data_IF_149476768431
#
_entry.id   IF_149476768431
#
_cell.length_a   1.000
_cell.length_b   1.000
_cell.length_c   1.000
_cell.angle_alpha   90.00
_cell.angle_beta   90.00
_cell.angle_gamma   90.00
#
_symmetry.space_group_name_H-M   'P 1'
#
loop_
_entity.id
_entity.type
_entity.pdbx_description
1 polymer ?
#
# COMPACT_ATOMS: atom_id res chain seq x y z
N UNK A 1 15.11 -16.14 -19.40
CA UNK A 1 14.66 -16.93 -18.20
C UNK A 1 14.56 -16.38 -16.96
N UNK A 2 13.25 -15.84 -16.76
CA UNK A 2 13.12 -15.15 -15.38
C UNK A 2 13.38 -15.87 -13.71
N UNK A 3 14.44 -15.98 -13.07
CA UNK A 3 14.85 -16.49 -11.79
C UNK A 3 13.41 -16.03 -10.95
N UNK A 4 13.49 -17.36 -9.87
CA UNK A 4 12.76 -16.84 -8.69
C UNK A 4 13.01 -15.85 -7.83
N UNK A 5 14.68 -15.52 -7.66
CA UNK A 5 15.27 -14.43 -7.00
C UNK A 5 14.53 -12.96 -8.17
N UNK A 6 14.61 -12.78 -9.29
CA UNK A 6 14.16 -11.84 -9.92
C UNK A 6 12.98 -11.62 -9.57
N UNK A 7 11.98 -12.12 -9.31
CA UNK A 7 10.68 -12.12 -9.06
C UNK A 7 10.22 -11.70 -7.94
N UNK A 8 11.33 -12.42 -6.97
CA UNK A 8 11.28 -12.27 -5.34
C UNK A 8 11.78 -10.15 -5.17
N UNK A 9 12.63 -9.91 -5.73
CA UNK A 9 13.34 -8.75 -6.32
C UNK A 9 12.15 -7.91 -6.74
N UNK A 10 11.68 -8.16 -7.85
CA UNK A 10 10.63 -7.19 -8.50
C UNK A 10 9.48 -6.88 -7.26
N UNK A 11 8.96 -7.88 -6.91
CA UNK A 11 7.89 -7.77 -5.60
C UNK A 11 8.15 -6.96 -4.54
N UNK A 12 9.34 -7.06 -4.15
CA UNK A 12 10.20 -6.23 -3.74
C UNK A 12 9.56 -4.16 -3.51
N UNK A 13 10.69 -4.43 -4.86
CA UNK A 13 10.21 -3.23 -5.49
C UNK A 13 9.00 -2.26 -5.81
N UNK A 14 8.15 -3.49 -6.34
CA UNK A 14 7.01 -3.00 -6.34
C UNK A 14 6.36 -2.06 -5.17
N UNK A 15 6.17 -3.29 -4.00
CA UNK A 15 6.04 -3.12 -2.61
C UNK A 15 6.01 -1.50 -2.09
N UNK A 16 7.59 -1.39 -2.04
CA UNK A 16 8.62 -0.42 -2.09
C UNK A 16 7.52 0.92 -3.00
N UNK A 17 7.58 0.84 -4.34
CA UNK A 17 7.20 1.81 -4.82
C UNK A 17 5.57 2.34 -4.34
N UNK A 18 4.76 1.50 -4.06
CA UNK A 18 3.61 1.36 -3.98
C UNK A 18 3.20 2.30 -2.23
N UNK A 19 4.41 1.88 -1.59
CA UNK A 19 4.23 2.98 0.14
C UNK A 19 5.10 4.41 -0.39
N UNK A 20 6.22 4.26 -1.40
CA UNK A 20 6.25 5.84 -1.54
C UNK A 20 4.50 6.85 -2.17
N UNK A 21 4.58 6.11 -3.09
CA UNK A 21 3.16 7.12 -3.74
C UNK A 21 2.04 6.65 -2.92
N UNK A 22 1.73 6.68 -1.91
CA UNK A 22 1.07 6.56 -0.80
C UNK A 22 1.30 8.22 0.00
N UNK A 23 0.22 8.63 0.35
CA UNK A 23 0.18 10.15 1.03
C UNK A 23 0.81 9.68 2.49
N UNK A 24 1.53 10.81 3.63
CA UNK A 24 2.21 9.99 4.46
C UNK A 24 0.73 9.90 6.01
N UNK A 25 -0.71 10.41 5.64
CA UNK A 25 -1.17 10.10 6.29
C UNK A 25 -2.04 8.54 6.26
N UNK A 26 -2.47 8.57 5.14
CA UNK A 26 -2.22 7.01 4.66
C UNK A 26 -2.01 5.66 5.03
N UNK A 27 0.15 6.16 4.74
CA UNK A 27 0.89 5.29 5.22
C UNK A 27 0.84 4.98 7.12
N UNK A 28 0.65 6.35 7.30
CA UNK A 28 0.18 6.46 8.86
C UNK A 28 -0.46 5.58 9.46
N UNK A 29 -1.61 5.10 8.49
CA UNK A 29 -3.42 4.69 9.01
C UNK A 29 -3.17 2.92 8.95
N UNK A 30 -1.97 3.55 7.48
CA UNK A 30 -1.34 2.00 7.18
C UNK A 30 -0.60 1.07 8.78
N UNK A 31 -0.09 1.77 9.05
CA UNK A 31 1.04 1.09 9.98
C UNK A 31 0.64 1.34 11.18
N UNK A 32 -1.03 1.63 11.50
CA UNK A 32 -1.62 1.69 12.49
C UNK A 32 -2.55 0.43 12.76
N UNK A 33 -2.98 0.05 11.25
CA UNK A 33 -3.69 -1.21 11.33
C UNK A 33 -2.63 -2.56 10.59
N UNK A 34 -2.15 -3.07 11.54
CA UNK A 34 -1.32 -4.59 10.89
C UNK A 34 -2.04 -5.43 10.56
N UNK A 35 -3.68 -5.60 10.07
CA UNK A 35 -4.03 -6.30 9.30
C UNK A 35 -4.02 -5.90 8.23
N UNK A 36 -4.63 -4.87 7.55
CA UNK A 36 -4.07 -3.77 6.53
C UNK A 36 -2.86 -3.77 6.12
N UNK A 37 -1.72 -3.81 6.44
CA UNK A 37 -0.28 -3.91 6.31
C UNK A 37 -0.04 -4.84 5.87
N UNK A 38 -0.79 -5.81 6.41
CA UNK A 38 -0.09 -7.10 6.13
C UNK A 38 -0.75 -7.64 5.01
N UNK A 39 -1.70 -7.37 4.64
CA UNK A 39 -2.51 -7.75 3.42
C UNK A 39 -1.89 -7.32 2.31
N UNK A 40 -0.57 -6.42 2.00
CA UNK A 40 -0.12 -5.48 1.32
C UNK A 40 1.57 -6.28 1.28
N UNK A 41 1.89 -6.73 2.03
CA UNK A 41 3.33 -7.38 2.43
C UNK A 41 3.12 -8.40 1.49
N UNK A 42 4.46 -8.97 0.57
CA UNK A 42 4.69 -9.17 -0.17
C UNK A 42 4.85 -11.02 0.12
N UNK A 43 4.19 -12.28 -0.21
CA UNK A 43 3.81 -13.36 0.68
C UNK A 43 5.31 -14.24 0.82
N UNK A 44 6.30 -13.83 0.46
CA UNK A 44 7.83 -14.44 0.42
C UNK A 44 8.37 -13.33 1.37
N UNK A 45 7.46 -12.83 1.76
CA UNK A 45 8.58 -11.37 3.16
C UNK A 45 8.12 -11.32 4.27
N UNK A 46 8.53 -11.24 5.64
CA UNK A 46 8.05 -11.24 6.93
C UNK A 46 7.23 -10.26 6.97
N UNK A 47 6.08 -10.11 7.69
CA UNK A 47 5.32 -9.06 8.17
C UNK A 47 6.20 -7.95 8.83
N UNK A 48 7.76 -8.40 9.63
CA UNK A 48 8.29 -7.36 10.28
C UNK A 48 8.97 -7.14 9.48
N UNK A 49 9.63 -7.59 8.21
CA UNK A 49 10.48 -6.85 7.30
C UNK A 49 9.56 -5.61 6.70
N UNK A 50 8.26 -6.17 6.02
CA UNK A 50 7.28 -5.27 5.03
C UNK A 50 6.78 -4.44 6.40
N UNK A 51 6.57 -4.28 7.35
CA UNK A 51 6.69 -2.82 8.43
C UNK A 51 7.90 -2.20 8.66
N UNK A 52 8.82 -2.17 8.69
CA UNK A 52 10.21 -1.93 8.42
C UNK A 52 10.34 -1.42 7.56
N UNK A 53 10.04 -1.91 6.38
CA UNK A 53 9.85 -0.75 5.09
C UNK A 53 9.16 -0.05 5.27
N UNK A 54 8.03 -0.21 5.33
CA UNK A 54 7.00 0.89 5.59
C UNK A 54 7.17 2.25 6.47
N UNK A 55 7.86 1.53 7.51
CA UNK A 55 8.16 3.00 8.68
C UNK A 55 9.46 3.61 7.67
N UNK A 56 10.34 2.91 7.49
CA UNK A 56 11.73 3.25 6.58
C UNK A 56 10.89 4.91 5.53
N UNK A 57 10.07 4.03 4.64
CA UNK A 57 9.23 5.27 3.41
C UNK A 57 8.60 6.34 4.26
N UNK A 58 8.09 5.93 5.40
CA UNK A 58 6.92 6.95 5.90
C UNK A 58 8.36 8.17 6.68
N UNK A 59 9.58 7.44 7.52
CA UNK A 59 10.72 8.26 7.78
C UNK A 59 11.03 9.31 6.59
N UNK A 60 10.88 8.72 5.31
CA UNK A 60 11.65 9.42 4.12
C UNK A 60 10.56 10.31 3.74
N UNK A 61 9.54 10.13 3.69
CA UNK A 61 8.34 11.41 3.43
C UNK A 61 8.18 12.62 4.28
N UNK A 62 8.41 11.87 5.33
CA UNK A 62 8.57 13.33 6.06
C UNK A 62 9.96 14.17 6.42
N UNK A 63 11.26 13.52 5.50
CA UNK A 63 12.20 14.08 5.66
C UNK A 63 12.21 14.70 4.09
N UNK A 64 11.03 15.02 3.31
CA UNK A 64 10.72 15.35 2.26
C UNK A 64 10.26 16.71 2.00
N UNK A 65 9.17 16.69 3.34
CA UNK A 65 9.03 18.66 3.13
C UNK A 65 9.99 19.50 3.67
N UNK A 66 9.80 20.81 2.89
CA UNK A 66 9.08 21.35 2.44
C UNK A 66 9.76 21.51 0.65
N UNK A 67 9.10 20.85 -0.64
CA UNK A 67 9.12 21.26 -1.89
C UNK A 67 7.95 20.79 -2.65
N UNK A 68 7.27 19.37 -2.45
CA UNK A 68 6.01 18.92 -3.22
C UNK A 68 4.91 19.50 -2.81
N UNK A 69 4.32 21.00 -2.53
CA UNK A 69 3.34 21.89 -2.91
C UNK A 69 3.24 21.97 -4.16
N UNK A 70 4.41 21.02 -5.16
CA UNK A 70 3.96 21.42 -6.77
C UNK A 70 3.41 19.96 -7.69
N UNK A 71 3.11 19.38 -7.03
CA UNK A 71 2.43 18.04 -7.97
C UNK A 71 1.06 18.22 -7.90
N UNK A 72 0.57 18.96 -8.39
CA UNK A 72 -0.86 18.92 -9.09
C UNK A 72 -1.00 18.02 -9.70
N UNK A 73 -1.05 16.68 -9.20
CA UNK A 73 -1.70 15.55 -10.00
C UNK A 73 -3.91 15.27 -9.43
N UNK A 74 -4.15 15.77 -10.75
CA UNK A 74 -5.40 15.62 -10.22
C UNK A 74 -6.11 14.73 -9.87
N UNK A 75 -7.04 14.66 -8.40
CA UNK A 75 -7.35 14.09 -7.76
C UNK A 75 -8.09 13.12 -8.24
N UNK A 76 -8.09 12.51 -9.94
CA UNK A 76 -9.42 11.53 -10.42
C UNK A 76 -9.48 10.67 -10.79
N UNK A 77 -7.99 9.63 -10.77
CA UNK A 77 -7.46 8.69 -11.07
C UNK A 77 -7.30 7.97 -9.84
N UNK A 78 -8.22 6.95 -9.45
CA UNK A 78 -8.44 6.07 -8.10
C UNK A 78 -6.59 5.62 -8.39
N UNK A 79 -5.91 5.93 -7.56
CA UNK A 79 -4.69 5.24 -7.21
C UNK A 79 -4.62 3.97 -7.16
N UNK A 80 -3.63 3.38 -8.53
CA UNK A 80 -3.29 1.77 -8.28
C UNK A 80 -3.37 1.08 -7.07
N UNK A 81 -2.42 1.72 -6.42
CA UNK A 81 -2.74 1.07 -5.06
C UNK A 81 -4.41 0.48 -4.61
N UNK A 82 -4.91 1.84 -4.51
CA UNK A 82 -6.43 1.50 -4.02
C UNK A 82 -7.47 0.55 -4.66
N UNK A 83 -6.56 -0.24 -6.06
CA UNK A 83 -6.92 -1.65 -6.54
C UNK A 83 -6.58 -2.56 -6.11
N UNK A 84 -5.28 -2.21 -5.38
CA UNK A 84 -4.74 -3.65 -4.49
C UNK A 84 -5.24 -3.46 -3.20
N UNK A 85 -5.93 -2.33 -2.47
CA UNK A 85 -6.47 -2.57 -1.44
C UNK A 85 -8.34 -3.28 -1.92
N UNK A 86 -8.42 -3.43 -2.62
CA UNK A 86 -9.49 -4.60 -3.16
C UNK A 86 -9.60 -5.94 -3.41
N UNK A 87 -9.60 -6.54 -2.50
CA UNK A 87 -9.66 -7.97 -2.22
C UNK A 87 -10.69 -7.88 -0.94
N UNK A 88 -11.85 -8.66 -0.86
CA UNK A 88 -12.52 -8.74 0.37
C UNK A 88 -13.80 -7.89 0.63
N UNK A 89 -13.46 -6.39 0.70
CA UNK A 89 -14.79 -5.65 1.94
C UNK A 89 -15.93 -5.71 0.71
N UNK A 90 -15.75 -5.93 -0.90
CA UNK A 90 -16.83 -5.46 -1.69
C UNK A 90 -18.09 -6.67 -1.55
N UNK A 91 -17.46 -7.83 -1.32
CA UNK A 91 -18.76 -8.52 -1.15
C UNK A 91 -19.53 -8.83 0.37
N UNK A 92 -19.05 -8.25 0.92
CA UNK A 92 -19.79 -8.04 2.54
C UNK A 92 -20.75 -7.06 2.84
N UNK A 93 -20.83 -6.54 1.30
CA UNK A 93 -21.77 -5.31 1.77
C UNK A 93 -23.35 -4.96 1.01
N UNK A 94 -23.46 -6.54 0.00
CA UNK A 94 -24.54 -6.78 -0.72
C UNK A 94 -25.37 -8.12 -0.16
N UNK A 95 -25.93 -8.16 1.11
CA UNK A 95 -26.24 -9.47 1.63
C UNK A 95 -27.16 -8.84 2.94
N UNK A 96 -27.30 -7.58 3.12
CA UNK A 96 -28.40 -7.60 3.95
C UNK A 96 -29.66 -6.20 3.09
N UNK A 97 -30.50 -6.78 2.45
CA UNK A 97 -31.70 -5.93 2.39
C UNK A 97 -32.99 -7.08 1.76
N UNK A 98 -33.29 -7.70 2.66
CA UNK A 98 -34.96 -7.83 3.18
C UNK A 98 -35.92 -7.82 2.49
N UNK A 99 -36.29 -9.23 2.84
CA UNK A 99 -37.91 -9.73 2.30
C UNK A 99 -38.51 -9.08 1.83
N UNK A 100 -39.30 -10.18 0.97
CA UNK A 100 -40.65 -10.00 0.18
C UNK A 100 -41.20 -11.54 0.51
#
# INVERSE_FOLDING_TARGET
MLTFAELQSTLQIEYELQLEAMDEQTLRGLLADPIALNALVPAFMSFTDGRRIAESTLAQLRTRMPLSAQRGVPHEAAPLWAQWFKPFWTMTLFGARKRG
#
